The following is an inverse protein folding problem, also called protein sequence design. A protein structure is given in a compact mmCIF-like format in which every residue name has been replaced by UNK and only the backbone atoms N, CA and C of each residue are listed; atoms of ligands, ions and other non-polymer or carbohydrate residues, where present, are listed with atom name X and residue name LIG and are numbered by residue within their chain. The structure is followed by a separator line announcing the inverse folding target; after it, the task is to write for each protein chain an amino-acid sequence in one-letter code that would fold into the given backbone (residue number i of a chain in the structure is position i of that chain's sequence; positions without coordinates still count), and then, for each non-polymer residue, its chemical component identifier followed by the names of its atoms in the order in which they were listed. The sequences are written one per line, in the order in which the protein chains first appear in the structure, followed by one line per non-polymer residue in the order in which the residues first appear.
data_IF_538518585357
#
_entry.id   IF_538518585357
#
_cell.length_a   1.000
_cell.length_b   1.000
_cell.length_c   1.000
_cell.angle_alpha   90.00
_cell.angle_beta   90.00
_cell.angle_gamma   90.00
#
_symmetry.space_group_name_H-M   'P 1'
#
loop_
_entity.id
_entity.type
_entity.pdbx_description
1 polymer ?
#
# COMPACT_ATOMS: atom_id res chain seq x y z
N UNK A 1 11.58 10.94 -0.97
CA UNK A 1 12.16 9.96 -0.06
C UNK A 1 12.32 9.07 -0.85
N UNK A 2 13.83 8.74 -1.04
CA UNK A 2 14.32 7.23 -2.10
C UNK A 2 14.56 5.93 -1.18
N UNK A 3 14.64 5.14 -1.25
CA UNK A 3 15.45 4.19 -0.62
C UNK A 3 16.63 4.25 -0.35
N UNK A 4 17.33 4.79 -0.98
CA UNK A 4 19.25 5.30 -0.92
C UNK A 4 19.14 6.39 0.28
N UNK A 5 17.92 7.22 0.73
CA UNK A 5 18.12 8.28 1.54
C UNK A 5 17.46 7.96 2.53
N UNK A 6 16.84 7.37 2.68
CA UNK A 6 16.19 6.53 3.84
C UNK A 6 16.36 6.28 4.84
N UNK A 7 16.25 7.15 6.43
CA UNK A 7 16.41 7.55 7.36
C UNK A 7 15.95 6.10 8.35
N UNK A 8 15.66 4.95 7.87
CA UNK A 8 14.94 3.62 8.07
C UNK A 8 16.33 2.65 7.56
N UNK A 9 17.42 2.94 6.52
CA UNK A 9 18.06 2.12 5.96
C UNK A 9 18.89 1.10 7.07
N UNK A 10 19.65 2.28 7.69
CA UNK A 10 21.11 2.18 8.94
C UNK A 10 20.15 1.03 9.64
N UNK A 11 18.78 0.99 10.21
CA UNK A 11 18.07 0.44 11.23
C UNK A 11 17.61 -0.97 10.93
N UNK A 12 17.28 -1.26 9.37
CA UNK A 12 16.83 -2.64 8.91
C UNK A 12 17.90 -3.04 7.59
N UNK A 13 19.11 -3.14 7.77
CA UNK A 13 20.35 -3.45 6.27
C UNK A 13 19.72 -4.29 5.70
N UNK A 14 18.88 -5.69 6.23
CA UNK A 14 18.94 -6.89 5.58
C UNK A 14 17.80 -6.44 4.93
N UNK A 15 16.48 -5.29 5.43
CA UNK A 15 15.23 -5.25 3.99
C UNK A 15 15.87 -4.26 3.41
N UNK A 16 16.76 -3.49 3.12
CA UNK A 16 16.98 -2.47 2.23
C UNK A 16 17.90 -3.13 1.51
N UNK A 17 18.93 -4.30 1.79
CA UNK A 17 19.41 -5.44 0.42
C UNK A 17 18.34 -6.31 -0.38
N UNK A 18 17.31 -6.57 0.39
CA UNK A 18 16.25 -6.92 -0.53
C UNK A 18 15.35 -5.70 -1.22
N UNK A 19 15.09 -4.75 -0.62
CA UNK A 19 14.28 -3.40 -1.25
C UNK A 19 14.87 -3.00 -2.58
N UNK A 20 16.54 -2.89 -2.34
CA UNK A 20 17.37 -2.41 -3.97
C UNK A 20 16.92 -3.57 -4.76
N UNK A 21 17.15 -4.98 -4.66
CA UNK A 21 16.70 -6.17 -5.61
C UNK A 21 15.36 -5.83 -6.43
N UNK A 22 14.37 -5.42 -5.08
CA UNK A 22 13.27 -5.44 -5.62
C UNK A 22 12.87 -4.28 -6.77
N UNK A 23 13.95 -3.19 -6.10
CA UNK A 23 13.71 -2.08 -6.76
C UNK A 23 14.59 -1.88 -8.33
N UNK A 24 15.07 -3.08 -8.56
CA UNK A 24 15.86 -3.37 -9.74
C UNK A 24 14.81 -4.06 -10.85
N UNK A 25 13.71 -4.48 -10.54
CA UNK A 25 12.59 -5.27 -11.49
C UNK A 25 11.87 -3.89 -11.49
N UNK A 26 12.01 -2.73 -10.75
CA UNK A 26 10.91 -1.87 -11.79
C UNK A 26 11.46 -0.82 -13.21
N UNK A 27 12.56 -1.44 -13.12
CA UNK A 27 13.28 -1.14 -14.68
C UNK A 27 13.00 -2.38 -15.45
N UNK A 28 12.27 -3.80 -15.38
CA UNK A 28 12.04 -4.58 -15.98
C UNK A 28 10.76 -4.77 -16.49
N UNK A 29 10.68 -4.72 -18.00
CA UNK A 29 9.68 -4.29 -18.55
C UNK A 29 9.11 -5.86 -19.45
N UNK A 30 9.54 -6.91 -18.61
CA UNK A 30 8.95 -8.47 -19.43
C UNK A 30 8.49 -8.69 -17.94
N UNK A 31 8.82 -8.60 -17.27
CA UNK A 31 8.66 -9.52 -15.95
C UNK A 31 7.62 -8.54 -15.42
N UNK A 32 6.47 -8.80 -14.52
CA UNK A 32 5.44 -8.06 -13.67
C UNK A 32 6.27 -8.09 -12.39
N UNK A 33 5.90 -7.17 -11.64
CA UNK A 33 6.28 -6.53 -10.08
C UNK A 33 5.86 -7.27 -9.49
N UNK A 34 6.11 -7.98 -8.36
CA UNK A 34 5.61 -8.83 -7.39
C UNK A 34 5.14 -7.98 -6.32
N UNK A 35 3.97 -7.91 -5.55
CA UNK A 35 3.79 -7.32 -4.53
C UNK A 35 4.07 -7.70 -3.06
N UNK A 36 4.19 -6.77 -2.14
CA UNK A 36 5.07 -7.23 -0.96
C UNK A 36 4.54 -6.90 0.57
N UNK A 37 3.88 -7.39 1.06
CA UNK A 37 3.76 -7.52 2.22
C UNK A 37 4.89 -7.13 3.53
N UNK A 38 4.47 -5.66 4.02
CA UNK A 38 5.79 -5.36 5.09
C UNK A 38 4.87 -5.57 6.16
N UNK A 39 5.74 -6.24 6.86
CA UNK A 39 5.18 -6.64 8.17
C UNK A 39 5.76 -6.59 9.31
N UNK A 40 5.34 -6.02 10.46
CA UNK A 40 5.72 -5.72 12.14
C UNK A 40 4.65 -5.76 12.88
N UNK A 41 5.28 -6.92 14.31
CA UNK A 41 4.03 -6.54 15.00
C UNK A 41 4.47 -4.51 16.26
N UNK A 42 5.59 -4.60 16.25
CA UNK A 42 6.30 -3.03 16.60
C UNK A 42 5.85 -2.09 15.93
N UNK A 43 5.66 -1.41 16.03
CA UNK A 43 5.43 0.41 15.60
C UNK A 43 6.23 0.88 15.39
N UNK A 44 6.26 1.70 14.23
CA UNK A 44 7.55 3.05 14.04
C UNK A 44 9.15 2.30 13.56
N UNK A 45 9.18 0.92 13.06
CA UNK A 45 10.16 0.02 12.85
C UNK A 45 10.23 0.29 11.08
N UNK A 46 9.49 1.20 10.62
CA UNK A 46 10.23 1.77 9.11
C UNK A 46 9.25 1.11 8.52
N UNK A 47 8.25 0.40 8.45
CA UNK A 47 7.31 0.00 7.24
C UNK A 47 6.80 1.12 6.57
N UNK A 48 6.45 2.04 6.67
CA UNK A 48 5.54 2.88 6.19
C UNK A 48 6.28 4.22 5.37
N UNK A 49 7.66 3.90 6.03
CA UNK A 49 9.15 4.57 5.66
C UNK A 49 9.05 4.31 4.28
N UNK A 50 9.09 2.40 4.21
CA UNK A 50 10.02 2.02 3.01
C UNK A 50 9.48 1.88 2.04
N UNK A 51 7.68 1.75 2.36
CA UNK A 51 6.27 1.29 1.26
C UNK A 51 6.35 3.13 0.48
N UNK A 52 6.32 3.96 1.36
CA UNK A 52 6.72 5.34 0.89
C UNK A 52 7.64 5.59 -0.26
N UNK A 53 9.19 5.40 0.02
CA UNK A 53 10.44 5.06 -0.79
C UNK A 53 10.26 4.60 -1.66
N UNK A 54 9.62 2.83 -1.81
CA UNK A 54 8.95 2.13 -2.69
C UNK A 54 8.41 2.61 -3.98
N UNK A 55 7.38 3.16 -3.39
CA UNK A 55 5.97 4.11 -4.10
C UNK A 55 7.06 5.04 -5.14
N UNK A 56 8.07 6.01 -4.11
CA UNK A 56 8.66 7.05 -5.40
C UNK A 56 9.70 6.63 -6.01
N UNK A 57 10.41 5.23 -5.54
CA UNK A 57 11.45 4.92 -6.92
C UNK A 57 10.75 3.98 -7.82
N UNK A 58 9.25 3.58 -7.79
CA UNK A 58 8.33 3.21 -8.72
C UNK A 58 7.88 4.37 -9.99
N UNK A 59 7.73 5.52 -9.17
CA UNK A 59 7.28 6.40 -10.31
C UNK A 59 8.37 6.97 -10.66
N UNK A 60 9.71 7.22 -10.38
CA UNK A 60 11.11 7.69 -11.30
C UNK A 60 11.23 6.38 -12.10
N UNK A 61 11.32 5.35 -11.99
CA UNK A 61 11.98 4.27 -12.73
C UNK A 61 10.22 4.28 -14.00
N UNK A 62 9.43 4.31 -13.80
CA UNK A 62 8.01 4.87 -14.12
C UNK A 62 8.09 5.68 -15.13
N UNK A 63 8.68 6.89 -15.12
CA UNK A 63 8.66 7.77 -15.82
C UNK A 63 9.94 7.50 -16.78
N UNK A 64 11.42 7.30 -16.12
CA UNK A 64 12.85 6.68 -16.65
C UNK A 64 12.26 6.15 -17.85
N UNK A 65 11.49 5.01 -17.92
CA UNK A 65 11.43 4.11 -18.43
C UNK A 65 10.53 4.47 -20.21
N UNK A 66 9.65 5.30 -19.20
CA UNK A 66 8.66 5.86 -20.55
C UNK A 66 9.15 6.76 -21.46
N UNK A 67 10.12 7.80 -21.03
CA UNK A 67 10.95 8.47 -21.22
C UNK A 67 12.17 8.28 -22.42
N UNK A 68 12.81 6.75 -22.07
CA UNK A 68 13.50 6.26 -22.81
C UNK A 68 12.74 5.27 -24.38
N UNK A 69 11.13 4.92 -23.99
CA UNK A 69 10.29 4.57 -24.90
C UNK A 69 10.25 5.93 -25.78
N UNK A 70 10.55 6.82 -25.46
CA UNK A 70 9.82 8.29 -26.31
C UNK A 70 8.56 8.52 -26.35
N UNK A 71 7.91 7.55 -25.25
CA UNK A 71 6.59 7.47 -24.66
C UNK A 71 6.43 8.53 -23.39
N UNK A 72 4.65 8.84 -23.93
CA UNK A 72 4.41 10.21 -22.50
C UNK A 72 3.96 9.52 -21.34
N UNK A 73 5.38 9.72 -20.01
CA UNK A 73 4.95 8.95 -18.66
C UNK A 73 3.16 8.82 -18.46
N UNK A 74 2.62 7.65 -17.56
CA UNK A 74 1.84 7.85 -16.99
C UNK A 74 1.64 9.17 -16.18
N UNK A 75 -0.46 9.50 -16.32
CA UNK A 75 -0.19 10.47 -15.05
C UNK A 75 0.03 10.33 -14.01
N UNK A 76 -0.53 9.24 -13.16
CA UNK A 76 -0.15 8.54 -11.92
C UNK A 76 0.12 7.04 -11.93
N UNK A 77 1.37 6.99 -11.93
CA UNK A 77 2.10 5.94 -11.94
C UNK A 77 1.57 4.66 -10.61
N UNK A 78 2.47 5.76 -9.46
CA UNK A 78 1.99 5.39 -7.98
C UNK A 78 1.21 6.02 -7.54
N UNK A 79 0.47 5.51 -6.47
CA UNK A 79 -0.74 5.90 -5.87
C UNK A 79 0.14 5.33 -3.83
N UNK A 80 -0.68 6.21 -3.25
CA UNK A 80 -0.32 6.23 -1.64
C UNK A 80 -1.66 6.21 -1.03
N UNK A 81 -1.89 5.51 0.12
CA UNK A 81 -3.51 5.38 0.79
C UNK A 81 -3.08 4.56 2.19
N UNK A 82 -3.40 5.97 2.84
CA UNK A 82 -2.89 5.25 4.02
C UNK A 82 -4.86 5.05 4.64
N UNK A 83 -5.35 3.71 4.89
CA UNK A 83 -5.85 3.13 4.99
C UNK A 83 -6.69 3.77 6.26
N UNK A 84 -6.32 4.21 7.43
CA UNK A 84 -6.75 4.81 8.63
C UNK A 84 -7.87 5.77 8.25
N UNK A 85 -6.92 6.71 7.70
CA UNK A 85 -7.26 7.87 6.82
C UNK A 85 -9.09 8.21 6.13
N UNK A 86 -8.76 6.77 5.18
CA UNK A 86 -9.62 6.37 4.58
C UNK A 86 -10.94 6.18 5.33
N UNK A 87 -10.53 5.19 6.32
CA UNK A 87 -11.90 4.95 7.21
C UNK A 87 -11.99 5.93 7.99
N UNK A 88 -11.82 6.73 8.21
CA UNK A 88 -11.72 8.49 8.96
C UNK A 88 -13.02 9.07 8.42
N UNK A 89 -12.59 9.04 6.91
CA UNK A 89 -13.56 9.38 5.68
C UNK A 89 -14.96 8.83 5.54
N UNK A 90 -14.34 7.58 5.21
CA UNK A 90 -15.69 6.67 6.15
C UNK A 90 -16.72 6.65 6.34
N UNK A 91 -16.11 6.72 7.66
CA UNK A 91 -16.84 7.15 8.91
C UNK A 91 -17.61 8.46 9.14
N UNK A 92 -16.90 9.23 8.26
CA UNK A 92 -17.46 10.67 8.45
C UNK A 92 -18.89 11.26 7.22
N UNK A 93 -18.98 10.31 6.44
CA UNK A 93 -20.26 10.07 5.81
C UNK A 93 -21.21 9.24 6.54
N UNK A 94 -20.54 8.02 6.52
CA UNK A 94 -21.74 6.95 7.72
C UNK A 94 -22.28 7.57 8.97
N UNK A 95 -22.42 8.62 9.32
CA UNK A 95 -22.08 8.63 11.04
C UNK A 95 -23.86 8.77 11.00
N UNK A 96 -24.81 8.76 11.83
CA UNK A 96 -26.28 9.87 11.82
C UNK A 96 -25.85 11.22 11.68
N UNK A 97 -26.80 11.89 10.84
CA UNK A 97 -26.76 13.80 11.71
C UNK A 97 -25.64 13.98 10.72
N UNK A 98 -24.95 13.49 9.66
CA UNK A 98 -24.03 14.48 8.71
C UNK A 98 -24.86 14.93 7.78
N UNK A 99 -24.90 16.63 7.90
CA UNK A 99 -25.39 17.27 6.77
C UNK A 99 -25.29 16.86 5.60
N UNK A 100 -26.43 16.92 4.69
CA UNK A 100 -26.64 15.94 3.51
C UNK A 100 -25.05 16.38 2.43
N UNK A 101 -24.92 17.66 2.42
CA UNK A 101 -24.41 17.72 1.32
C UNK A 101 -22.27 17.42 1.82
N UNK A 102 -21.72 17.90 3.05
CA UNK A 102 -20.72 16.77 3.99
C UNK A 102 -20.93 15.62 3.31
N UNK A 103 -22.06 14.75 4.01
CA UNK A 103 -21.75 13.71 3.68
C UNK A 103 -21.84 13.08 1.96
N UNK A 104 -22.52 13.95 0.87
CA UNK A 104 -21.94 14.05 -0.58
C UNK A 104 -20.19 14.06 -1.11
N UNK A 105 -20.03 15.19 -0.37
CA UNK A 105 -18.59 15.50 -0.54
C UNK A 105 -17.30 14.51 -0.25
N UNK A 106 -17.61 13.74 1.34
CA UNK A 106 -17.04 13.06 1.88
C UNK A 106 -17.24 11.35 0.85
N UNK A 107 -18.47 10.80 0.51
CA UNK A 107 -18.62 10.00 0.13
C UNK A 107 -17.86 10.00 -1.49
N UNK A 108 -18.31 11.00 -2.42
CA UNK A 108 -17.22 11.19 -3.50
C UNK A 108 -15.52 11.08 -3.71
N UNK A 109 -15.05 12.02 -2.31
CA UNK A 109 -13.63 12.12 -2.13
C UNK A 109 -13.30 10.72 -1.49
N UNK A 110 -14.27 10.07 -0.96
CA UNK A 110 -13.72 7.99 -0.51
C UNK A 110 -13.81 7.09 -1.40
N UNK A 111 -14.82 7.39 -2.42
CA UNK A 111 -14.84 6.59 -3.86
C UNK A 111 -13.98 6.40 -4.96
N UNK A 112 -13.44 8.27 -4.89
CA UNK A 112 -12.57 8.84 -5.84
C UNK A 112 -11.49 7.42 -5.58
N UNK A 113 -10.60 8.09 -4.50
CA UNK A 113 -9.63 7.08 -4.00
C UNK A 113 -9.37 5.86 -4.13
N UNK A 114 -10.47 4.84 -3.79
CA UNK A 114 -11.29 3.68 -3.87
C UNK A 114 -10.85 2.86 -5.74
N UNK A 115 -11.17 4.15 -6.48
CA UNK A 115 -11.18 4.09 -8.24
C UNK A 115 -9.68 3.80 -8.32
N UNK A 116 -8.85 5.18 -7.66
CA UNK A 116 -7.73 5.59 -7.68
C UNK A 116 -6.94 4.49 -7.53
N UNK A 117 -7.15 3.87 -6.08
CA UNK A 117 -6.48 2.63 -5.62
C UNK A 117 -6.53 1.20 -6.70
N UNK A 118 -7.55 1.12 -7.09
CA UNK A 118 -8.20 -0.25 -8.00
C UNK A 118 -7.35 -0.22 -9.73
N UNK A 119 -7.17 1.08 -9.72
CA UNK A 119 -6.62 1.23 -11.45
C UNK A 119 -5.05 1.71 -11.76
N UNK A 120 -4.55 1.92 -10.30
CA UNK A 120 -3.11 2.54 -10.46
C UNK A 120 -2.45 1.51 -10.54
N UNK A 121 -1.25 1.71 -11.82
CA UNK A 121 -0.51 0.39 -11.79
C UNK A 121 0.56 -0.15 -10.36
N UNK A 122 1.06 0.43 -9.15
CA UNK A 122 1.59 0.50 -8.33
C UNK A 122 1.11 1.42 -7.29
N UNK A 123 0.42 0.81 -6.08
CA UNK A 123 -0.29 1.40 -4.75
C UNK A 123 0.19 0.67 -3.64
N UNK A 124 0.44 1.65 -2.35
CA UNK A 124 0.43 1.02 -1.25
C UNK A 124 -0.46 1.72 -0.36
N UNK A 125 -0.95 0.08 0.20
CA UNK A 125 -2.28 0.30 1.46
C UNK A 125 -1.40 0.39 2.61
N UNK A 126 -1.10 1.11 3.24
CA UNK A 126 -0.79 1.56 4.34
C UNK A 126 -1.23 1.22 5.59
N UNK A 127 -0.75 0.56 6.40
CA UNK A 127 -1.64 0.29 8.11
C UNK A 127 -2.93 -0.60 7.69
N UNK A 128 -3.28 -1.97 6.74
CA UNK A 128 -4.24 -2.31 5.90
C UNK A 128 -5.15 -3.40 7.34
N UNK A 129 -4.17 -3.56 8.28
CA UNK A 129 -4.81 -4.10 9.53
C UNK A 129 -5.69 -3.64 10.81
N UNK A 130 -6.42 -2.55 10.16
CA UNK A 130 -7.46 -1.64 10.58
C UNK A 130 -7.93 -2.23 11.75
N UNK A 131 -7.82 -2.07 12.61
CA UNK A 131 -9.09 -2.28 14.11
C UNK A 131 -10.51 -1.51 14.01
N UNK A 132 -11.35 -2.56 14.65
CA UNK A 132 -12.78 -1.61 14.64
C UNK A 132 -13.23 -1.43 13.36
N UNK A 133 -12.68 -1.72 11.98
CA UNK A 133 -13.34 -1.61 10.82
C UNK A 133 -14.57 -1.79 10.73
N UNK A 134 -15.95 -1.52 9.86
CA UNK A 134 -17.23 -1.94 10.21
C UNK A 134 -17.01 -2.62 8.63
N UNK A 135 -18.06 -3.35 8.95
CA UNK A 135 -18.19 -4.66 7.61
C UNK A 135 -18.50 -3.98 6.28
N UNK A 136 -19.19 -2.77 5.73
CA UNK A 136 -18.93 -2.03 5.02
C UNK A 136 -17.82 -1.18 4.58
N UNK A 137 -17.41 -0.59 5.51
CA UNK A 137 -15.22 -0.52 5.08
C UNK A 137 -14.82 -1.67 4.57
N UNK A 138 -14.62 -2.56 5.36
CA UNK A 138 -14.07 -4.25 5.56
C UNK A 138 -14.62 -4.53 3.53
N UNK A 139 -15.82 -4.62 3.38
CA UNK A 139 -16.21 -4.92 1.81
C UNK A 139 -15.94 -4.37 1.00
N UNK A 140 -15.44 -3.01 1.36
CA UNK A 140 -15.45 -1.96 0.05
C UNK A 140 -13.83 -2.10 0.15
N UNK A 141 -12.84 -2.21 0.79
CA UNK A 141 -11.07 -2.66 1.04
C UNK A 141 -10.92 -3.87 0.35
N UNK A 142 -12.10 -4.95 0.66
CA UNK A 142 -11.85 -6.39 0.04
C UNK A 142 -12.26 -6.26 -1.44
N UNK A 143 -13.03 -5.14 -1.62
CA UNK A 143 -13.01 -4.94 -3.30
C UNK A 143 -12.10 -4.93 -3.81
N UNK A 144 -11.70 -3.97 -3.68
CA UNK A 144 -10.24 -2.70 -4.41
C UNK A 144 -9.40 -3.65 -4.45
N UNK A 145 -8.73 -4.35 -3.23
CA UNK A 145 -7.74 -5.61 -3.15
C UNK A 145 -7.95 -6.98 -3.82
N UNK A 146 -8.96 -7.24 -3.80
CA UNK A 146 -9.37 -8.33 -4.75
C UNK A 146 -9.61 -7.90 -6.61
N UNK A 147 -10.07 -6.96 -6.74
CA UNK A 147 -9.58 -5.87 -8.12
C UNK A 147 -8.16 -6.22 -8.67
N UNK A 148 -7.34 -5.08 -7.83
CA UNK A 148 -5.68 -5.65 -7.91
C UNK A 148 -4.97 -6.67 -8.12
N UNK A 149 -5.70 -7.65 -7.07
CA UNK A 149 -5.22 -9.11 -6.94
C UNK A 149 -5.54 -10.00 -8.22
N UNK A 150 -6.44 -9.79 -9.05
CA UNK A 150 -7.19 -10.19 -10.47
C UNK A 150 -6.52 -9.77 -10.98
N UNK A 151 -6.21 -7.85 -11.80
CA UNK A 151 -5.46 -7.69 -12.37
C UNK A 151 -4.16 -7.15 -12.26
N UNK A 152 -3.70 -8.67 -11.24
CA UNK A 152 -2.05 -8.58 -11.01
C UNK A 152 -0.97 -7.23 -10.96
N UNK A 153 -1.89 -6.31 -10.33
CA UNK A 153 -1.39 -5.15 -10.17
C UNK A 153 -0.33 -4.97 -8.83
N UNK A 154 0.76 -4.44 -9.16
CA UNK A 154 1.65 -4.56 -7.98
C UNK A 154 1.19 -3.60 -6.41
N UNK A 155 1.29 -4.66 -5.65
CA UNK A 155 0.71 -3.70 -4.71
C UNK A 155 1.69 -3.94 -3.17
N UNK A 156 2.00 -3.06 -2.64
CA UNK A 156 2.81 -2.86 -1.25
C UNK A 156 1.84 -2.84 -0.14
N UNK A 157 1.52 -3.67 0.97
CA UNK A 157 0.91 -3.57 1.95
C UNK A 157 2.18 -3.01 3.21
N UNK A 158 1.18 -2.66 3.98
CA UNK A 158 2.47 -2.69 5.39
C UNK A 158 0.96 -2.91 6.81
N UNK A 159 1.72 -3.60 7.51
CA UNK A 159 0.52 -3.90 8.06
C UNK A 159 0.90 -3.98 9.78
N UNK A 160 0.61 -4.40 11.12
CA UNK A 160 1.02 -4.62 12.45
C UNK A 160 0.39 -6.10 12.53
N UNK A 161 0.01 -6.58 11.74
CA UNK A 161 -0.37 -8.32 11.66
C UNK A 161 0.08 -9.06 10.57
N UNK A 162 0.83 -10.03 10.94
CA UNK A 162 1.13 -11.12 10.57
C UNK A 162 0.43 -10.96 9.11
N UNK A 163 0.82 -11.84 7.80
CA UNK A 163 -0.20 -12.03 6.52
C UNK A 163 -1.10 -13.15 7.08
N UNK A 164 -0.72 -14.01 7.78
CA UNK A 164 -1.73 -14.91 8.55
C UNK A 164 -3.25 -15.17 9.32
N UNK A 165 -3.10 -13.47 9.70
CA UNK A 165 -3.89 -12.72 10.53
C UNK A 165 -4.66 -12.49 9.66
N UNK A 166 -4.29 -12.04 7.90
CA UNK A 166 -5.44 -11.48 6.86
C UNK A 166 -6.62 -12.26 6.91
N UNK A 167 -6.54 -13.04 6.85
CA UNK A 167 -7.19 -14.50 6.92
C UNK A 167 -8.85 -13.82 8.13
N UNK A 168 -8.76 -13.07 9.08
CA UNK A 168 -9.93 -12.88 10.33
C UNK A 168 -9.99 -11.46 9.86
N UNK A 169 -9.19 -10.42 9.43
CA UNK A 169 -9.58 -8.92 8.63
C UNK A 169 -10.66 -9.14 7.37
N UNK A 170 -10.37 -10.11 6.56
CA UNK A 170 -10.65 -10.16 5.07
C UNK A 170 -11.43 -11.57 5.02
N UNK A 171 -11.18 -12.11 3.76
CA UNK A 171 -11.80 -14.04 3.92
C UNK A 171 -10.82 -14.85 3.76
N UNK A 172 -10.61 -15.96 3.38
CA UNK A 172 -10.07 -17.18 3.36
C UNK A 172 -9.37 -16.91 1.89
N UNK A 173 -10.20 -16.73 1.10
CA UNK A 173 -10.14 -16.67 -0.26
C UNK A 173 -9.43 -15.21 -0.92
N UNK A 174 -9.58 -13.96 -0.16
CA UNK A 174 -8.30 -13.12 -0.54
C UNK A 174 -7.21 -13.09 0.20
N UNK A 175 -7.45 -13.65 1.75
CA UNK A 175 -6.23 -14.25 1.89
C UNK A 175 -4.86 -15.12 1.25
N UNK A 176 -5.66 -16.37 0.77
CA UNK A 176 -4.59 -16.92 -0.07
C UNK A 176 -4.27 -16.81 -1.58
N UNK A 177 -4.85 -15.66 -2.19
CA UNK A 177 -4.66 -14.88 -3.36
C UNK A 177 -3.42 -13.91 -2.90
N UNK A 178 -3.41 -13.37 -1.55
CA UNK A 178 -2.48 -12.69 -1.28
C UNK A 178 -1.75 -12.74 -0.70
N UNK A 179 -1.34 -14.28 -0.39
CA UNK A 179 -0.19 -14.78 -0.33
C UNK A 179 0.24 -15.47 -1.37
N UNK A 180 -0.46 -16.10 -2.36
CA UNK A 180 0.32 -16.56 -3.52
C UNK A 180 1.29 -15.45 -4.37
N UNK A 181 0.34 -13.81 -4.09
CA UNK A 181 1.22 -12.86 -4.99
C UNK A 181 1.91 -12.06 -4.30
N UNK A 182 1.97 -11.95 -2.38
CA UNK A 182 2.77 -10.96 -1.73
C UNK A 182 3.61 -11.81 -1.68
N UNK A 183 4.89 -11.19 -1.50
CA UNK A 183 6.46 -11.93 -0.66
C UNK A 183 6.49 -10.91 0.47
N UNK A 184 6.29 -11.70 1.85
CA UNK A 184 6.63 -11.02 3.14
C UNK A 184 7.72 -11.05 3.55
N UNK A 185 7.79 -9.45 4.06
CA UNK A 185 9.16 -8.85 4.03
C UNK A 185 8.76 -8.55 5.97
N UNK A 186 9.84 -9.10 7.17
CA UNK A 186 9.69 -8.88 8.32
C UNK A 186 10.09 -7.80 8.70
N UNK A 187 10.20 -6.71 9.04
CA UNK A 187 10.64 -5.67 9.97
C UNK A 187 10.52 -5.77 11.28
N UNK A 188 11.94 -5.96 11.57
CA UNK A 188 13.09 -6.17 13.27
C UNK A 188 12.89 -5.07 14.00
N UNK A 189 12.96 -5.34 15.27
CA UNK A 189 13.67 -4.23 16.07
C UNK A 189 12.35 -3.68 16.95
N UNK A 190 12.90 -2.44 17.85
CA UNK A 190 11.88 -1.57 18.48
C UNK A 190 11.57 -0.56 17.90
N UNK A 191 11.02 0.27 18.30
CA UNK A 191 9.75 1.70 17.66
C UNK A 191 10.91 2.64 18.14
N UNK A 192 10.95 3.40 16.42
CA UNK A 192 12.30 4.57 16.31
C UNK A 192 11.29 5.33 16.33
N UNK A 193 10.63 6.06 16.81
CA UNK A 193 9.33 7.59 16.84
C UNK A 193 9.51 8.20 18.05
N UNK A 194 9.72 9.39 17.97
CA UNK A 194 10.65 10.27 18.58
C UNK A 194 12.47 10.40 19.04
N UNK A 195 12.84 9.21 18.25
CA UNK A 195 14.54 8.69 18.47
C UNK A 195 15.35 9.60 16.72
N UNK A 196 14.36 10.04 16.38
CA UNK A 196 14.59 10.74 14.81
C UNK A 196 14.64 12.18 14.71
#
# INVERSE_FOLDING_TARGET
MIAATSPVRADQPQVYGLMERYIDTFYDTEHRVKSLYLFSEATGTGKTTTASALANEYLLASVATSLAKGERPAMRPAYFLDVNALQTEYNSFTRPHVPPAMAQAYAASYYEKLDIAGTTPFVVFDDIGVRGATDGFRGDLHSVINKRVTAQLATVYTSNLPLTQMQQVFDTRLYDRMRDLCAEVPFTGESKRGRR
#
